data_IF_642389435962
#
_entry.id   IF_642389435962
#
_cell.length_a   1.000
_cell.length_b   1.000
_cell.length_c   1.000
_cell.angle_alpha   90.00
_cell.angle_beta   90.00
_cell.angle_gamma   90.00
#
_symmetry.space_group_name_H-M   'P 1'
#
loop_
_entity.id
_entity.type
_entity.pdbx_description
1 polymer ?
#
# COMPACT_ATOMS: atom_id res chain seq x y z
N UNK A 1 8.75 15.75 1.57
CA UNK A 1 7.86 14.60 2.12
C UNK A 1 6.56 15.77 2.85
N UNK A 2 6.88 16.35 3.18
CA UNK A 2 5.30 17.05 3.86
C UNK A 2 5.00 17.97 3.08
N UNK A 3 5.68 18.73 1.98
CA UNK A 3 5.16 19.14 0.27
C UNK A 3 4.11 18.50 -0.29
N UNK A 4 4.89 17.20 -0.17
CA UNK A 4 4.22 16.16 -1.65
C UNK A 4 2.89 15.80 -0.64
N UNK A 5 2.67 15.60 0.57
CA UNK A 5 1.38 15.32 1.75
C UNK A 5 0.81 15.83 2.19
N UNK A 6 1.37 17.58 1.82
CA UNK A 6 0.36 18.63 1.63
C UNK A 6 -0.66 18.70 0.77
N UNK A 7 -0.01 18.51 -0.92
CA UNK A 7 -0.40 18.61 -1.98
C UNK A 7 -0.90 17.07 -2.01
N UNK A 8 -1.21 16.29 -1.95
CA UNK A 8 -2.02 15.25 -2.01
C UNK A 8 -3.20 15.59 -0.82
N UNK A 9 -3.63 16.07 0.07
CA UNK A 9 -4.15 16.34 1.35
C UNK A 9 -5.24 17.89 0.54
N UNK A 10 -4.69 18.27 -0.25
CA UNK A 10 -5.24 19.65 -0.84
C UNK A 10 -5.58 19.55 -1.91
N UNK A 11 -5.03 18.55 -2.85
CA UNK A 11 -5.33 18.33 -4.22
C UNK A 11 -6.62 17.22 -4.52
N UNK A 12 -7.09 16.73 -3.39
CA UNK A 12 -7.90 15.71 -3.82
C UNK A 12 -7.72 14.63 -3.62
N UNK A 13 -6.36 14.23 -3.80
CA UNK A 13 -6.46 12.25 -3.51
C UNK A 13 -6.97 11.70 -2.31
N UNK A 14 -7.10 10.59 -2.20
CA UNK A 14 -8.18 9.64 -1.12
C UNK A 14 -7.05 9.72 -0.30
N UNK A 15 -5.84 9.64 -0.35
CA UNK A 15 -4.37 9.43 0.56
C UNK A 15 -3.15 9.15 -0.54
N UNK A 16 -1.99 8.44 0.11
CA UNK A 16 -0.63 7.82 -0.15
C UNK A 16 -0.40 6.57 0.28
N UNK A 17 0.42 5.96 -0.44
CA UNK A 17 1.30 5.20 -0.18
C UNK A 17 2.76 4.98 0.08
N UNK A 18 2.29 4.54 1.61
CA UNK A 18 4.40 4.80 2.35
C UNK A 18 4.87 3.23 1.76
N UNK A 19 5.76 3.61 0.96
CA UNK A 19 6.61 1.95 0.56
C UNK A 19 7.55 1.83 1.03
N UNK A 20 7.92 0.49 1.35
CA UNK A 20 9.17 0.03 1.38
C UNK A 20 10.48 0.78 0.78
N UNK A 21 11.14 0.57 1.84
CA UNK A 21 12.46 1.26 1.02
C UNK A 21 13.46 2.07 1.75
N UNK A 22 13.49 3.57 1.30
CA UNK A 22 14.66 4.08 2.19
C UNK A 22 14.34 4.35 3.81
N UNK A 23 12.95 4.57 3.68
CA UNK A 23 13.11 5.61 4.83
C UNK A 23 11.67 4.32 5.76
N UNK A 24 12.06 4.34 7.58
CA UNK A 24 10.69 3.69 7.93
C UNK A 24 9.43 4.43 7.71
N UNK A 25 8.49 3.17 7.51
CA UNK A 25 7.50 4.08 7.07
C UNK A 25 6.21 4.08 7.84
N UNK A 26 6.50 4.07 8.97
CA UNK A 26 5.60 4.01 10.54
C UNK A 26 6.13 5.59 10.37
N UNK A 27 7.37 5.65 11.28
CA UNK A 27 7.78 6.96 11.46
C UNK A 27 7.80 7.88 10.51
N UNK A 28 8.06 7.97 9.22
CA UNK A 28 7.75 8.50 8.10
C UNK A 28 6.00 9.20 7.96
N UNK A 29 5.29 8.05 8.47
CA UNK A 29 3.82 8.57 8.51
C UNK A 29 3.17 8.97 9.75
N UNK A 30 3.65 8.33 10.74
CA UNK A 30 3.72 9.21 11.67
C UNK A 30 3.80 10.46 12.11
N UNK A 31 4.99 10.99 11.06
CA UNK A 31 5.59 12.49 11.27
C UNK A 31 4.82 13.50 10.00
N UNK A 32 4.03 12.33 9.29
CA UNK A 32 3.34 13.25 8.05
C UNK A 32 2.01 13.85 8.93
N UNK A 33 1.13 13.26 9.67
CA UNK A 33 0.13 12.87 10.28
C UNK A 33 0.03 14.96 10.79
N UNK A 34 0.82 15.82 11.60
CA UNK A 34 0.47 16.81 11.91
C UNK A 34 0.06 17.70 10.74
N UNK A 35 0.71 17.58 9.55
CA UNK A 35 0.51 18.13 8.00
C UNK A 35 -0.89 17.57 7.33
N UNK A 36 -1.86 16.95 8.11
CA UNK A 36 -2.82 17.05 6.68
C UNK A 36 -3.57 16.17 7.62
N UNK A 37 -4.91 16.88 6.89
CA UNK A 37 -6.42 16.72 8.13
C UNK A 37 -7.16 15.29 7.17
N UNK A 38 -7.05 15.03 5.51
CA UNK A 38 -7.72 13.86 4.87
C UNK A 38 -7.12 13.05 4.21
N UNK A 39 -6.02 12.98 3.95
CA UNK A 39 -4.72 12.09 3.99
C UNK A 39 -5.00 10.89 3.90
N UNK A 40 -5.59 9.67 3.39
CA UNK A 40 -5.50 8.74 4.33
C UNK A 40 -3.80 7.86 3.68
N UNK A 41 -3.07 7.02 5.04
CA UNK A 41 -2.02 6.66 4.88
C UNK A 41 -2.04 5.04 4.56
N UNK A 42 -1.79 4.91 3.49
CA UNK A 42 -1.45 2.94 3.13
C UNK A 42 0.27 3.06 3.76
N UNK A 43 -0.12 2.96 5.24
CA UNK A 43 1.00 2.52 5.54
C UNK A 43 1.91 0.83 5.18
N UNK A 44 3.25 0.87 4.80
CA UNK A 44 3.53 -0.68 4.47
C UNK A 44 4.01 -1.37 5.77
N UNK A 45 3.97 -2.15 6.02
CA UNK A 45 4.35 -3.31 7.09
C UNK A 45 5.06 -4.44 6.54
N UNK A 46 6.25 -5.07 6.80
CA UNK A 46 6.65 -6.77 6.66
C UNK A 46 6.52 -7.44 7.97
N UNK A 47 5.45 -8.23 8.12
CA UNK A 47 5.31 -9.40 8.90
C UNK A 47 6.50 -10.28 9.05
N UNK A 48 6.78 -10.55 10.44
CA UNK A 48 7.86 -11.13 10.77
C UNK A 48 9.16 -9.95 11.29
N UNK A 49 8.96 -8.99 10.83
CA UNK A 49 10.23 -8.41 11.64
C UNK A 49 9.53 -7.34 12.82
N UNK A 50 8.29 -6.77 13.30
CA UNK A 50 7.44 -6.99 14.29
C UNK A 50 6.78 -7.93 14.85
N UNK A 51 6.44 -8.42 16.32
CA UNK A 51 5.41 -9.38 16.50
C UNK A 51 4.14 -8.89 16.53
N UNK A 52 2.95 -9.77 16.35
CA UNK A 52 1.60 -9.26 15.85
C UNK A 52 1.10 -8.18 16.91
N UNK A 53 1.60 -8.66 18.10
CA UNK A 53 0.87 -7.79 19.29
C UNK A 53 1.42 -6.27 19.05
N UNK A 54 2.71 -5.95 19.05
CA UNK A 54 3.52 -4.70 19.18
C UNK A 54 2.93 -4.17 17.73
N UNK A 55 2.83 -4.54 16.49
CA UNK A 55 2.24 -4.35 15.70
C UNK A 55 0.77 -3.84 16.01
N UNK A 56 -0.35 -4.48 16.02
CA UNK A 56 -1.51 -3.98 16.63
C UNK A 56 -1.25 -2.57 17.38
N UNK A 57 -0.31 -2.75 18.75
CA UNK A 57 -0.55 -1.25 19.57
C UNK A 57 -0.13 -0.33 18.49
N UNK A 58 1.01 -0.05 17.87
CA UNK A 58 1.25 0.90 16.58
C UNK A 58 -0.15 0.77 16.13
N UNK A 59 -0.66 0.23 15.24
CA UNK A 59 -1.38 0.12 14.30
C UNK A 59 -2.44 1.59 14.97
N UNK A 60 -3.06 0.68 16.46
CA UNK A 60 -3.98 1.79 17.17
C UNK A 60 -3.64 2.60 17.59
N UNK A 61 -2.45 2.78 18.22
CA UNK A 61 -1.89 4.44 18.50
C UNK A 61 -1.48 5.44 17.05
N UNK A 62 -1.58 4.60 15.78
CA UNK A 62 -1.46 5.32 14.80
C UNK A 62 -2.96 5.94 14.24
N UNK A 63 -3.84 4.85 14.67
CA UNK A 63 -5.23 5.35 14.18
C UNK A 63 -5.60 6.80 15.27
N UNK A 64 -5.91 6.41 16.73
CA UNK A 64 -5.92 7.63 17.69
C UNK A 64 -5.64 9.15 16.85
N UNK A 65 -3.72 9.09 16.62
CA UNK A 65 -3.31 10.23 16.13
C UNK A 65 -4.12 10.56 14.64
N UNK A 66 -3.85 9.77 13.90
CA UNK A 66 -4.76 10.06 12.27
C UNK A 66 -5.99 10.23 12.58
N UNK A 67 -7.24 9.80 13.47
CA UNK A 67 -8.16 9.81 13.47
C UNK A 67 -8.48 8.84 12.52
N UNK A 68 -8.41 7.76 12.35
CA UNK A 68 -9.16 6.67 11.68
C UNK A 68 -8.44 6.80 10.26
N UNK A 69 -7.46 7.49 9.95
CA UNK A 69 -6.82 7.36 8.74
C UNK A 69 -5.93 6.43 7.80
N UNK A 70 -5.77 5.45 9.04
CA UNK A 70 -4.77 4.37 8.75
C UNK A 70 -5.19 3.66 7.64
N UNK A 71 -4.03 2.69 6.74
CA UNK A 71 -4.74 1.59 5.29
C UNK A 71 -3.12 0.80 5.86
N UNK A 72 -3.31 -0.68 5.82
CA UNK A 72 -2.30 -1.38 6.44
C UNK A 72 -1.87 -1.68 5.09
N UNK A 73 -0.56 -1.53 4.19
CA UNK A 73 0.05 -2.77 3.41
C UNK A 73 0.63 -3.72 3.94
N UNK A 74 0.39 -4.62 3.87
CA UNK A 74 0.98 -6.32 4.01
C UNK A 74 2.24 -6.73 2.57
N UNK A 75 3.22 -6.42 3.18
CA UNK A 75 4.00 -6.76 2.38
C UNK A 75 5.45 -7.95 2.55
N UNK A 76 5.44 -8.85 2.17
CA UNK A 76 6.29 -10.07 2.58
C UNK A 76 7.57 -9.93 2.50
N UNK A 77 8.29 -8.92 1.34
CA UNK A 77 9.94 -8.98 1.03
C UNK A 77 9.70 -10.00 0.60
N UNK A 78 11.18 -9.90 -0.77
CA UNK A 78 11.98 -11.16 -1.42
C UNK A 78 12.98 -11.62 0.19
N UNK A 79 13.39 -12.69 -0.51
CA UNK A 79 14.17 -13.66 0.47
C UNK A 79 15.21 -12.96 1.01
N UNK A 80 16.49 -12.05 -0.05
CA UNK A 80 17.17 -10.93 0.04
C UNK A 80 16.56 -9.88 0.95
N UNK A 81 15.95 -9.36 0.43
CA UNK A 81 15.44 -8.32 2.05
C UNK A 81 14.72 -8.59 3.14
N UNK A 82 14.52 -9.73 3.20
CA UNK A 82 14.10 -9.98 4.60
C UNK A 82 15.35 -10.81 5.18
N UNK A 83 16.08 -11.62 4.58
CA UNK A 83 17.53 -11.92 5.17
C UNK A 83 18.34 -10.68 5.75
N UNK A 84 18.34 -9.61 4.69
CA UNK A 84 18.84 -8.21 5.57
C UNK A 84 18.48 -7.70 6.19
N UNK A 85 17.02 -8.08 6.83
CA UNK A 85 16.85 -7.50 7.89
C UNK A 85 16.73 -8.43 9.11
N UNK A 86 16.94 -9.47 8.86
CA UNK A 86 17.54 -10.46 9.95
C UNK A 86 16.15 -11.63 10.26
N UNK A 87 15.84 -11.30 9.07
CA UNK A 87 14.27 -13.23 8.95
C UNK A 87 14.81 -13.77 7.75
N UNK A 88 15.36 -15.14 8.51
CA UNK A 88 15.43 -15.91 7.36
C UNK A 88 14.67 -17.13 7.25
N UNK A 89 13.31 -17.02 6.59
CA UNK A 89 12.21 -17.60 6.01
C UNK A 89 12.53 -18.02 4.48
N UNK A 90 11.96 -19.36 4.29
CA UNK A 90 12.03 -19.22 2.70
C UNK A 90 10.75 -18.24 2.41
N UNK A 91 10.66 -18.46 1.03
CA UNK A 91 9.83 -18.19 0.71
C UNK A 91 8.25 -18.59 1.01
N UNK A 92 7.88 -19.71 0.75
CA UNK A 92 6.53 -20.06 1.61
C UNK A 92 6.64 -20.32 2.98
N UNK A 93 7.75 -20.42 3.56
CA UNK A 93 7.28 -19.73 5.27
C UNK A 93 7.17 -18.79 5.79
N UNK A 94 7.54 -17.80 5.00
CA UNK A 94 6.71 -15.96 4.96
C UNK A 94 5.67 -16.11 5.08
N UNK A 95 5.13 -16.85 3.72
CA UNK A 95 3.29 -16.53 3.52
C UNK A 95 2.91 -17.46 4.62
N UNK A 96 3.42 -18.43 5.22
CA UNK A 96 2.63 -19.21 6.26
C UNK A 96 2.72 -18.53 7.84
N UNK A 97 4.31 -18.11 8.19
CA UNK A 97 4.58 -17.31 8.95
C UNK A 97 3.19 -16.12 9.36
N UNK A 98 2.85 -15.24 7.81
CA UNK A 98 1.88 -14.08 7.47
C UNK A 98 0.43 -14.46 8.09
N UNK A 99 0.30 -15.62 7.37
CA UNK A 99 -0.97 -16.15 8.14
C UNK A 99 -1.34 -16.11 9.63
N UNK A 100 -0.71 -16.78 10.17
CA UNK A 100 -0.74 -16.80 11.48
C UNK A 100 -0.76 -15.26 12.25
N UNK A 101 0.29 -14.65 11.94
CA UNK A 101 0.66 -12.99 11.81
C UNK A 101 -0.92 -12.26 12.26
N UNK A 102 -1.15 -12.31 10.89
CA UNK A 102 -2.16 -11.91 10.86
C UNK A 102 -3.67 -12.48 11.15
N UNK A 103 -3.55 -13.76 11.78
CA UNK A 103 -4.79 -13.93 12.54
C UNK A 103 -4.71 -13.62 13.65
N UNK A 104 -3.83 -13.60 14.69
CA UNK A 104 -3.13 -12.72 15.89
C UNK A 104 -3.63 -11.51 15.85
N UNK A 105 -3.10 -10.70 14.88
CA UNK A 105 -3.18 -9.88 14.60
C UNK A 105 -4.64 -8.68 14.36
N UNK A 106 -5.53 -9.59 13.84
CA UNK A 106 -6.95 -9.34 13.90
C UNK A 106 -7.78 -9.84 15.06
N UNK A 107 -7.12 -10.73 15.56
CA UNK A 107 -7.89 -10.84 16.77
C UNK A 107 -7.85 -9.76 17.83
N UNK A 108 -6.28 -9.61 17.84
CA UNK A 108 -5.79 -8.40 18.60
C UNK A 108 -6.76 -6.87 18.54
N UNK A 109 -7.16 -6.70 17.04
CA UNK A 109 -7.80 -5.50 16.49
C UNK A 109 -8.78 -5.17 17.47
N UNK A 110 -10.14 -6.64 17.12
CA UNK A 110 -11.78 -6.69 17.64
C UNK A 110 -11.41 -6.68 19.43
N UNK A 111 -10.05 -6.32 20.19
CA UNK A 111 -10.18 -6.51 21.32
C UNK A 111 -10.15 -7.36 21.59
N UNK A 112 -10.24 -9.02 21.47
CA UNK A 112 -9.68 -10.54 22.02
C UNK A 112 -8.87 -10.79 23.10
N UNK A 113 -8.54 -11.44 24.12
CA UNK A 113 -7.52 -11.59 24.58
C UNK A 113 -6.99 -13.56 24.06
N UNK A 114 -5.96 -12.90 23.17
CA UNK A 114 -5.55 -13.99 22.44
C UNK A 114 -4.76 -14.74 23.37
N UNK A 115 -4.60 -16.10 22.54
CA UNK A 115 -3.43 -17.40 23.42
C UNK A 115 -3.24 -17.77 22.35
N UNK A 116 -2.15 -18.17 21.42
CA UNK A 116 -1.93 -18.40 20.02
C UNK A 116 -0.39 -19.25 20.01
N UNK A 117 -0.87 -20.82 19.69
CA UNK A 117 0.60 -21.48 19.34
C UNK A 117 0.75 -22.02 18.30
N UNK A 118 1.36 -21.46 17.53
CA UNK A 118 1.79 -21.83 16.14
C UNK A 118 3.02 -22.37 15.70
N UNK A 119 3.51 -21.98 14.70
CA UNK A 119 5.05 -22.89 14.39
C UNK A 119 5.96 -21.47 14.60
N UNK A 120 5.59 -20.56 13.64
CA UNK A 120 5.95 -19.12 13.97
C UNK A 120 6.11 -18.06 15.01
N UNK A 121 4.48 -18.09 15.42
CA UNK A 121 3.86 -17.25 16.22
C UNK A 121 3.74 -17.72 17.48
N UNK A 122 4.10 -17.40 18.45
CA UNK A 122 3.79 -17.72 20.55
C UNK A 122 3.56 -16.46 21.04
N UNK A 123 2.15 -16.24 21.22
CA UNK A 123 1.69 -15.11 22.42
C UNK A 123 0.68 -15.77 23.59
N UNK A 124 0.82 -15.58 24.51
CA UNK A 124 0.13 -15.77 26.04
C UNK A 124 -0.91 -14.62 26.27
N UNK A 125 -1.84 -14.51 26.46
CA UNK A 125 -2.40 -13.55 27.32
C UNK A 125 -2.59 -11.91 26.38
N UNK A 126 -2.14 -12.35 25.27
CA UNK A 126 -2.34 -10.74 24.61
C UNK A 126 -3.05 -10.31 24.70
N UNK A 127 -3.27 -8.46 25.13
CA UNK A 127 -4.63 -7.94 24.60
C UNK A 127 -4.31 -6.66 23.84
N UNK A 128 -4.84 -6.47 23.65
CA UNK A 128 -4.76 -4.70 23.33
C UNK A 128 -5.35 -3.98 24.30
N UNK A 129 -4.74 -2.60 24.54
CA UNK A 129 -4.60 -1.48 26.09
C UNK A 129 -5.68 -0.68 25.43
N UNK A 130 -5.78 -0.51 23.81
CA UNK A 130 -6.87 0.92 23.27
C UNK A 130 -7.05 0.42 22.00
N UNK A 131 -8.62 0.25 21.36
CA UNK A 131 -9.08 -0.14 20.29
C UNK A 131 -8.52 0.92 19.49
N UNK A 132 -8.84 -0.10 18.06
CA UNK A 132 -8.67 1.36 16.93
C UNK A 132 -10.08 1.53 16.66
N UNK A 133 -9.51 3.18 16.16
CA UNK A 133 -10.70 4.15 15.72
C UNK A 133 -11.45 3.27 14.61
N UNK A 134 -11.50 2.38 13.47
CA UNK A 134 -11.52 2.04 12.28
C UNK A 134 -12.06 0.96 13.14
N UNK A 135 -13.48 0.22 12.96
CA UNK A 135 -13.69 -1.34 12.74
C UNK A 135 -14.06 -2.06 11.81
N UNK A 136 -13.99 -3.22 12.11
CA UNK A 136 -13.35 -3.88 12.98
C UNK A 136 -11.81 -3.81 13.29
N UNK A 137 -10.88 -3.23 11.98
CA UNK A 137 -9.98 -3.00 11.84
C UNK A 137 -9.37 -1.59 11.08
N UNK A 138 -7.91 -1.14 10.83
CA UNK A 138 -7.99 -0.34 9.68
C UNK A 138 -7.84 -1.45 8.62
N UNK A 139 -8.45 -0.97 7.07
CA UNK A 139 -7.97 -1.67 6.08
C UNK A 139 -6.92 -2.46 5.68
N UNK A 140 -6.89 -3.86 5.79
CA UNK A 140 -5.52 -4.59 4.55
C UNK A 140 -5.60 -4.94 3.45
N UNK A 141 -4.12 -4.22 2.66
CA UNK A 141 -3.87 -3.86 1.86
C UNK A 141 -3.04 -5.37 1.21
N UNK A 142 -2.79 -6.07 0.35
CA UNK A 142 -1.59 -6.43 -0.24
C UNK A 142 -1.83 -7.14 -1.69
N UNK A 143 -0.55 -7.72 -2.30
CA UNK A 143 -0.65 -7.42 -3.67
C UNK A 143 0.79 -8.43 -4.06
N UNK A 144 0.25 -9.32 -3.63
CA UNK A 144 1.39 -10.84 -3.84
C UNK A 144 0.48 -11.74 -5.08
N UNK A 145 1.52 -12.61 -5.81
CA UNK A 145 0.77 -13.24 -7.29
C UNK A 145 1.46 -14.96 -6.76
N UNK A 146 2.31 -15.06 -6.30
CA UNK A 146 2.27 -16.42 -5.87
C UNK A 146 1.16 -17.34 -4.94
N UNK A 147 1.17 -19.00 -5.57
CA UNK A 147 -0.44 -19.35 -4.80
C UNK A 147 -0.11 -19.29 -3.08
N UNK A 148 0.71 -19.21 -2.41
CA UNK A 148 1.02 -18.76 -1.29
C UNK A 148 0.27 -17.75 -0.96
N UNK A 149 0.73 -16.74 -1.71
CA UNK A 149 0.44 -15.12 -1.33
C UNK A 149 -1.44 -15.12 -1.48
N UNK A 150 -1.75 -15.63 -2.57
CA UNK A 150 -2.97 -15.30 -3.05
C UNK A 150 -3.91 -16.24 -2.08
N UNK A 151 -3.57 -17.31 -1.31
CA UNK A 151 -4.12 -17.51 -0.28
C UNK A 151 -4.15 -17.01 1.23
N UNK A 152 -3.08 -16.43 1.79
CA UNK A 152 -3.00 -15.54 2.41
C UNK A 152 -4.25 -14.34 2.23
N UNK A 153 -3.96 -13.87 0.85
CA UNK A 153 -4.88 -12.60 0.81
C UNK A 153 -6.09 -12.94 0.80
N UNK A 154 -6.72 -14.18 0.04
CA UNK A 154 -8.06 -14.33 0.22
C UNK A 154 -8.50 -14.80 1.74
N UNK A 155 -8.01 -15.09 2.24
CA UNK A 155 -8.26 -15.60 4.33
C UNK A 155 -8.02 -13.63 4.84
N UNK A 156 -7.38 -13.01 5.03
CA UNK A 156 -7.10 -11.64 5.81
C UNK A 156 -7.33 -10.59 5.05
N UNK A 157 -6.77 -10.21 3.56
CA UNK A 157 -6.82 -9.01 2.77
C UNK A 157 -8.43 -8.90 2.93
N UNK A 158 -8.52 -7.12 2.86
CA UNK A 158 -9.82 -6.71 2.27
C UNK A 158 -9.60 -5.48 1.47
N UNK A 159 -8.20 -5.37 0.55
CA UNK A 159 -8.15 -4.68 -0.74
C UNK A 159 -7.01 -5.22 -1.39
N UNK A 160 -7.37 -6.51 -2.25
CA UNK A 160 -5.98 -6.85 -2.87
C UNK A 160 -5.65 -6.07 -4.36
N UNK A 161 -4.54 -5.50 -4.14
CA UNK A 161 -3.63 -4.74 -4.88
C UNK A 161 -2.78 -5.61 -6.65
N UNK A 162 -2.98 -5.55 -7.32
CA UNK A 162 -2.60 -5.53 -8.71
C UNK A 162 -1.83 -4.68 -9.19
N UNK A 163 -0.58 -4.88 -10.35
CA UNK A 163 0.43 -3.83 -10.65
C UNK A 163 -0.51 -3.76 -12.28
N UNK A 164 -0.24 -2.53 -12.95
CA UNK A 164 -0.55 -2.07 -14.00
C UNK A 164 -0.04 -3.15 -15.08
N UNK A 165 -0.83 -4.38 -15.14
CA UNK A 165 -0.82 -5.78 -16.42
C UNK A 165 -2.07 -4.94 -17.42
N UNK A 166 -2.33 -5.46 -18.56
CA UNK A 166 -3.25 -4.97 -19.27
C UNK A 166 -4.74 -5.58 -18.82
N UNK A 167 -5.62 -4.85 -18.83
CA UNK A 167 -6.99 -5.10 -18.54
C UNK A 167 -7.75 -6.59 -18.52
N UNK A 168 -7.36 -7.22 -19.60
CA UNK A 168 -7.58 -8.96 -19.37
C UNK A 168 -7.00 -9.49 -18.57
N UNK A 169 -5.50 -9.21 -18.42
CA UNK A 169 -5.25 -10.21 -17.61
C UNK A 169 -5.59 -9.75 -15.68
N UNK A 170 -5.53 -8.64 -15.94
CA UNK A 170 -6.02 -7.93 -14.30
C UNK A 170 -7.35 -8.70 -14.55
N UNK A 171 -8.40 -8.79 -15.05
CA UNK A 171 -9.14 -9.52 -15.10
C UNK A 171 -10.04 -10.60 -14.39
N UNK A 172 -8.53 -11.47 -15.79
CA UNK A 172 -8.41 -12.79 -15.23
C UNK A 172 -8.20 -13.19 -13.52
N UNK A 173 -7.02 -12.56 -13.12
CA UNK A 173 -6.34 -12.45 -11.68
C UNK A 173 -7.84 -11.86 -10.29
N UNK A 174 -8.48 -10.67 -11.05
CA UNK A 174 -9.79 -10.72 -10.07
C UNK A 174 -10.63 -11.67 -10.25
N UNK A 175 -11.05 -12.77 -10.85
CA UNK A 175 -11.82 -13.63 -11.15
C UNK A 175 -11.35 -14.72 -10.49
N UNK A 176 -9.80 -15.01 -10.44
CA UNK A 176 -9.18 -16.10 -9.49
C UNK A 176 -9.54 -16.10 -7.81
N UNK A 177 -9.08 -14.09 -7.37
CA UNK A 177 -9.23 -14.02 -6.53
C UNK A 177 -10.80 -13.50 -5.94
N UNK A 178 -11.63 -13.43 -6.60
CA UNK A 178 -13.17 -13.64 -6.07
C UNK A 178 -13.12 -15.10 -5.70
N UNK A 179 -13.49 -15.70 -6.56
CA UNK A 179 -13.13 -17.42 -6.23
C UNK A 179 -12.62 -18.01 -4.61
N UNK A 180 -11.65 -17.55 -4.90
CA UNK A 180 -10.49 -17.89 -3.54
C UNK A 180 -10.84 -17.26 -2.18
N UNK A 181 -11.46 -16.12 -2.38
CA UNK A 181 -11.67 -15.63 -1.30
C UNK A 181 -13.24 -16.03 -0.95
N UNK A 182 -14.08 -16.02 -1.95
CA UNK A 182 -15.30 -17.63 -1.35
C UNK A 182 -15.12 -18.39 -0.53
N UNK A 183 -14.26 -18.88 -0.74
CA UNK A 183 -13.76 -20.01 0.24
C UNK A 183 -13.80 -19.92 1.68
N UNK A 184 -13.35 -19.05 1.71
CA UNK A 184 -13.22 -18.50 3.47
C UNK A 184 -14.95 -17.53 3.54
N UNK A 185 -16.09 -17.18 2.61
CA UNK A 185 -16.56 -16.53 3.20
C UNK A 185 -16.13 -15.13 2.91
N UNK A 186 -15.85 -14.81 2.56
CA UNK A 186 -15.06 -13.46 1.79
C UNK A 186 -15.19 -12.48 0.77
N UNK A 187 -15.26 -11.40 0.82
CA UNK A 187 -15.64 -10.55 -0.93
C UNK A 187 -14.36 -9.53 -0.46
N UNK A 188 -13.38 -9.47 -1.75
CA UNK A 188 -12.13 -8.59 -1.57
C UNK A 188 -12.92 -7.15 -2.36
N UNK A 189 -12.19 -6.29 -2.31
CA UNK A 189 -11.82 -4.87 -3.25
C UNK A 189 -10.74 -5.22 -4.11
N UNK A 190 -10.58 -4.87 -5.14
CA UNK A 190 -9.37 -4.73 -6.34
C UNK A 190 -8.86 -3.15 -6.02
N UNK A 191 -7.63 -3.28 -5.90
CA UNK A 191 -6.70 -1.95 -6.26
C UNK A 191 -5.70 -2.45 -7.55
N UNK A 192 -5.55 -0.85 -8.04
CA UNK A 192 -4.27 -1.31 -9.14
C UNK A 192 -3.08 -0.33 -8.86
N UNK A 193 -1.89 -0.58 -8.96
CA UNK A 193 -0.77 0.12 -8.99
C UNK A 193 -0.19 0.06 -9.99
N UNK A 194 -0.37 1.53 -10.97
CA UNK A 194 0.69 1.86 -12.09
C UNK A 194 0.97 3.38 -11.76
N UNK A 195 1.99 3.37 -12.92
CA UNK A 195 2.60 5.27 -13.33
C UNK A 195 1.05 5.81 -14.26
N UNK A 196 0.89 7.43 -13.95
CA UNK A 196 0.49 8.04 -14.96
C UNK A 196 1.44 8.86 -15.83
N UNK A 197 1.33 8.89 -16.75
CA UNK A 197 2.05 10.84 -17.53
C UNK A 197 1.24 10.89 -18.71
N UNK A 198 0.36 12.19 -17.97
CA UNK A 198 -0.35 12.87 -18.66
C UNK A 198 0.20 14.29 -18.95
N UNK A 199 -0.53 14.27 -20.21
CA UNK A 199 -0.02 16.02 -20.70
C UNK A 199 -1.69 16.54 -21.57
N UNK A 200 -1.50 17.60 -21.73
CA UNK A 200 -2.40 18.35 -22.42
C UNK A 200 -2.94 17.89 -23.99
N UNK A 201 -1.68 17.32 -24.77
CA UNK A 201 -2.02 16.38 -25.78
C UNK A 201 -1.39 14.55 -25.68
N UNK A 202 -1.68 13.89 -26.83
CA UNK A 202 -1.30 12.58 -26.42
C UNK A 202 0.58 12.85 -26.99
N UNK A 203 0.58 13.61 -27.90
CA UNK A 203 2.35 13.78 -28.43
C UNK A 203 3.15 14.42 -26.96
N UNK A 204 2.69 15.60 -26.48
CA UNK A 204 3.72 15.63 -25.45
C UNK A 204 3.87 14.41 -24.34
N UNK A 205 2.41 14.10 -24.15
CA UNK A 205 2.54 12.96 -23.02
C UNK A 205 3.53 11.34 -23.32
N UNK A 206 3.67 11.35 -25.25
CA UNK A 206 4.65 10.22 -25.26
C UNK A 206 6.04 11.02 -25.66
N UNK A 207 6.04 11.90 -25.43
CA UNK A 207 7.08 13.50 -25.89
C UNK A 207 7.79 13.17 -23.98
N UNK A 208 7.02 13.28 -23.30
CA UNK A 208 7.59 13.25 -21.89
C UNK A 208 8.05 11.54 -21.46
N UNK A 209 7.57 10.53 -22.52
CA UNK A 209 7.84 9.04 -21.83
C UNK A 209 9.64 8.82 -22.41
N UNK A 210 9.51 9.70 -23.97
CA UNK A 210 10.57 9.12 -24.17
C UNK A 210 11.75 10.34 -24.15
N UNK A 211 11.64 11.23 -23.47
CA UNK A 211 12.30 12.02 -21.95
C UNK A 211 13.23 10.89 -21.68
N UNK A 212 11.93 10.35 -20.94
CA UNK A 212 12.87 9.38 -19.53
C UNK A 212 13.33 8.14 -20.11
N UNK A 213 13.38 7.74 -21.12
CA UNK A 213 13.70 6.77 -21.77
C UNK A 213 15.07 6.88 -21.96
N UNK A 214 15.13 8.33 -23.02
CA UNK A 214 16.37 8.55 -23.02
C UNK A 214 17.66 9.32 -22.21
N UNK A 215 17.01 8.89 -20.83
CA UNK A 215 17.66 9.47 -19.68
C UNK A 215 18.32 8.41 -19.04
N UNK A 216 17.99 7.03 -19.48
CA UNK A 216 18.29 5.48 -18.66
C UNK A 216 19.59 5.60 -19.67
N UNK A 217 20.89 5.08 -18.74
CA UNK A 217 21.64 4.73 -19.37
C UNK A 217 21.56 3.08 -19.13
N UNK A 218 22.46 2.46 -20.07
CA UNK A 218 22.66 0.96 -20.21
C UNK A 218 23.02 0.35 -19.49
N UNK A 219 24.09 0.70 -18.57
CA UNK A 219 24.99 0.00 -17.50
C UNK A 219 23.69 0.17 -16.46
N UNK A 220 22.95 1.40 -15.80
CA UNK A 220 22.44 1.40 -14.84
C UNK A 220 21.14 0.08 -15.32
N UNK A 221 20.43 0.22 -16.38
CA UNK A 221 19.65 -0.59 -16.97
C UNK A 221 20.04 -2.15 -16.37
N UNK A 222 21.15 -2.15 -16.91
CA UNK A 222 22.07 -3.72 -16.87
C UNK A 222 22.15 -4.29 -15.10
N UNK A 223 22.76 -3.28 -14.43
CA UNK A 223 22.67 -3.66 -12.66
C UNK A 223 21.19 -3.37 -12.24
N UNK A 224 20.58 -2.75 -12.67
CA UNK A 224 18.72 -3.20 -12.01
C UNK A 224 18.37 -4.04 -12.52
N UNK A 225 18.59 -4.41 -13.60
CA UNK A 225 17.71 -5.73 -14.50
C UNK A 225 18.35 -6.93 -13.44
N UNK A 226 19.77 -7.15 -13.71
CA UNK A 226 20.67 -8.24 -12.32
C UNK A 226 19.84 -8.20 -11.26
N UNK A 227 19.57 -7.46 -10.11
CA UNK A 227 19.04 -7.55 -8.99
C UNK A 227 17.80 -7.86 -9.22
N UNK A 228 17.18 -7.50 -10.24
CA UNK A 228 15.32 -8.26 -10.61
C UNK A 228 15.16 -9.13 -10.73
N UNK A 229 15.99 -9.77 -11.64
CA UNK A 229 16.08 -11.44 -11.98
C UNK A 229 16.76 -12.55 -10.47
N UNK A 230 17.35 -11.88 -9.70
CA UNK A 230 17.85 -12.07 -8.81
C UNK A 230 16.73 -12.68 -7.83
N UNK A 231 15.70 -12.03 -7.78
CA UNK A 231 14.46 -12.08 -6.34
C UNK A 231 14.11 -13.05 -6.79
N UNK A 232 12.55 -13.80 -5.98
CA UNK A 232 11.95 -14.71 -5.98
C UNK A 232 10.63 -14.48 -6.03
N UNK A 233 9.68 -13.24 -6.64
CA UNK A 233 8.85 -12.50 -6.56
C UNK A 233 7.88 -12.00 -8.04
N UNK A 234 7.41 -13.61 -8.22
CA UNK A 234 6.59 -13.89 -9.31
C UNK A 234 6.16 -12.43 -9.65
N UNK A 235 5.30 -11.62 -9.49
CA UNK A 235 5.18 -9.83 -9.91
C UNK A 235 5.98 -9.52 -10.47
N UNK A 236 7.34 -9.53 -10.46
CA UNK A 236 8.34 -8.94 -10.47
C UNK A 236 9.02 -9.16 -11.94
N UNK A 237 8.88 -10.76 -11.76
CA UNK A 237 9.38 -11.80 -13.06
C UNK A 237 8.26 -11.10 -14.24
N UNK A 238 7.03 -11.14 -13.72
CA UNK A 238 6.20 -10.82 -15.06
C UNK A 238 6.35 -9.31 -15.38
N UNK A 239 6.46 -8.42 -14.57
CA UNK A 239 6.54 -6.88 -15.12
C UNK A 239 7.81 -7.10 -16.11
N UNK A 240 9.04 -8.06 -15.67
CA UNK A 240 10.59 -8.24 -16.54
C UNK A 240 10.16 -8.79 -17.94
N UNK A 241 9.01 -9.40 -18.11
CA UNK A 241 8.83 -10.07 -19.72
C UNK A 241 8.49 -8.85 -20.39
N UNK A 242 7.58 -8.10 -19.61
CA UNK A 242 7.05 -6.69 -20.62
C UNK A 242 8.08 -6.03 -21.78
N UNK A 243 9.43 -5.72 -21.03
CA UNK A 243 10.08 -4.90 -21.98
C UNK A 243 11.61 -5.58 -22.25
N UNK A 244 11.90 -6.99 -21.75
CA UNK A 244 12.94 -7.96 -21.99
C UNK A 244 14.52 -7.26 -21.93
N UNK A 245 14.61 -6.25 -20.74
CA UNK A 245 15.26 -5.72 -19.79
C UNK A 245 16.14 -4.46 -20.73
N UNK A 246 15.50 -3.92 -22.19
CA UNK A 246 16.81 -3.36 -23.06
C UNK A 246 16.05 -2.06 -23.25
N UNK A 247 16.77 -1.18 -23.45
CA UNK A 247 15.98 0.15 -24.29
C UNK A 247 16.06 -0.02 -25.33
N UNK A 248 14.80 0.20 -26.19
CA UNK A 248 14.88 -0.02 -27.19
C UNK A 248 14.83 1.30 -28.21
N UNK A 249 14.90 1.53 -29.46
CA UNK A 249 15.25 2.65 -30.19
C UNK A 249 14.08 3.65 -30.49
N UNK A 250 12.83 2.86 -30.06
CA UNK A 250 11.73 3.95 -29.97
C UNK A 250 10.47 3.98 -28.75
N UNK A 251 9.93 4.82 -27.77
CA UNK A 251 9.85 4.56 -27.23
C UNK A 251 8.36 3.96 -26.97
N UNK A 252 7.95 3.81 -28.20
CA UNK A 252 6.46 2.81 -28.58
C UNK A 252 6.30 1.25 -28.86
N UNK A 253 8.25 1.24 -28.59
CA UNK A 253 8.22 -0.46 -28.82
C UNK A 253 7.79 -0.99 -27.34
N UNK A 254 7.82 -0.15 -26.42
CA UNK A 254 7.45 -0.55 -24.94
C UNK A 254 6.05 -0.43 -24.49
N UNK A 255 5.00 0.00 -25.96
CA UNK A 255 3.54 -0.19 -25.54
C UNK A 255 3.51 -1.19 -25.54
N UNK A 256 2.91 -2.26 -24.24
CA UNK A 256 2.16 -3.43 -24.40
C UNK A 256 0.66 -3.58 -24.19
N UNK A 257 0.04 -2.71 -24.14
CA UNK A 257 -1.03 -2.20 -24.38
C UNK A 257 -1.63 -0.57 -24.96
N UNK A 258 -2.95 -0.57 -25.47
CA UNK A 258 -3.36 0.99 -26.42
C UNK A 258 -2.60 1.80 -24.80
N UNK A 259 -1.85 2.63 -24.89
CA UNK A 259 -1.27 3.73 -24.34
C UNK A 259 -0.55 3.34 -22.94
N UNK A 260 -0.27 1.63 -23.11
CA UNK A 260 0.00 1.06 -21.66
C UNK A 260 1.91 0.97 -21.86
N UNK A 261 2.57 1.86 -21.16
CA UNK A 261 3.87 1.48 -21.46
C UNK A 261 4.71 0.80 -20.40
N UNK A 262 5.57 0.17 -20.55
CA UNK A 262 6.29 -0.48 -19.61
C UNK A 262 8.00 -0.12 -19.64
N UNK A 263 7.96 1.04 -19.98
CA UNK A 263 9.69 1.68 -20.04
C UNK A 263 10.22 2.32 -18.33
N UNK A 264 9.23 2.15 -17.70
CA UNK A 264 9.54 2.20 -16.15
C UNK A 264 10.18 1.37 -15.62
N UNK A 265 10.03 0.14 -15.88
CA UNK A 265 10.73 -1.49 -15.13
C UNK A 265 11.69 -1.47 -16.18
N UNK A 266 11.89 -0.73 -16.92
CA UNK A 266 13.64 -1.03 -16.88
C UNK A 266 14.67 -0.46 -15.91
N UNK A 267 13.97 0.78 -14.90
CA UNK A 267 14.71 0.96 -13.94
C UNK A 267 14.22 0.93 -12.43
N UNK A 268 12.87 0.29 -12.54
CA UNK A 268 12.37 0.53 -11.19
C UNK A 268 12.08 -0.81 -10.94
N UNK A 269 11.56 -1.19 -9.64
CA UNK A 269 11.49 -2.49 -9.10
C UNK A 269 9.91 -2.35 -9.14
N UNK A 270 8.45 -3.22 -8.49
CA UNK A 270 7.47 -3.12 -8.40
C UNK A 270 7.03 -2.82 -9.75
N UNK A 271 5.58 -2.58 -9.68
CA UNK A 271 4.83 -1.80 -11.25
C UNK A 271 5.88 -0.79 -12.20
N UNK A 272 5.72 -1.60 -12.90
CA UNK A 272 6.83 -0.66 -14.32
C UNK A 272 6.29 -0.35 -15.48
N UNK A 273 4.80 0.25 -15.66
CA UNK A 273 3.95 0.44 -16.27
C UNK A 273 3.70 1.86 -16.06
N UNK A 274 3.11 2.41 -17.11
CA UNK A 274 2.95 3.77 -16.85
C UNK A 274 1.41 3.75 -18.16
N UNK A 275 0.35 4.47 -17.68
CA UNK A 275 -0.81 4.78 -18.60
C UNK A 275 -0.16 6.02 -19.33
N UNK A 276 -0.23 6.43 -20.83
CA UNK A 276 0.54 7.60 -21.17
C UNK A 276 -0.65 8.18 -22.03
N UNK A 277 -0.75 9.46 -22.26
CA UNK A 277 -1.61 10.22 -23.21
C UNK A 277 -2.28 11.59 -22.72
N UNK A 278 -3.30 11.98 -23.57
CA UNK A 278 -4.00 13.08 -22.99
C UNK A 278 -5.16 12.73 -22.26
N UNK A 279 -5.58 13.86 -21.07
CA UNK A 279 -6.33 13.54 -19.90
C UNK A 279 -7.59 12.54 -20.09
N UNK A 280 -8.04 12.78 -21.62
CA UNK A 280 -9.27 12.03 -22.10
C UNK A 280 -8.95 10.15 -22.15
N UNK A 281 -8.13 10.35 -23.11
CA UNK A 281 -7.37 8.77 -23.39
C UNK A 281 -6.98 8.26 -21.97
N UNK A 282 -6.18 8.99 -21.02
CA UNK A 282 -6.13 8.33 -19.79
C UNK A 282 -6.77 7.91 -18.79
N UNK A 283 -8.64 8.90 -19.12
CA UNK A 283 -9.30 8.68 -18.34
C UNK A 283 -9.98 7.58 -18.86
N UNK A 284 -10.02 7.26 -20.18
CA UNK A 284 -10.68 5.72 -20.86
C UNK A 284 -10.25 4.76 -20.07
N UNK A 285 -8.51 4.96 -20.35
CA UNK A 285 -7.88 3.66 -20.19
C UNK A 285 -8.06 3.42 -18.27
N UNK A 286 -8.21 4.17 -17.80
CA UNK A 286 -8.31 3.70 -16.50
C UNK A 286 -9.75 3.14 -16.10
N UNK A 287 -10.94 3.37 -16.94
CA UNK A 287 -12.34 3.46 -17.01
C UNK A 287 -12.40 2.15 -17.09
N UNK A 288 -11.81 1.38 -18.05
CA UNK A 288 -11.22 -0.06 -18.55
C UNK A 288 -11.16 -1.06 -17.05
N UNK A 289 -10.18 -0.41 -16.34
CA UNK A 289 -9.73 -1.28 -15.48
C UNK A 289 -10.94 -1.21 -14.01
N UNK A 290 -11.47 0.52 -14.72
CA UNK A 290 -12.35 0.28 -13.26
C UNK A 290 -14.26 -0.71 -13.98
N UNK A 291 -14.08 -0.61 -15.05
CA UNK A 291 -15.37 -1.48 -15.22
C UNK A 291 -14.75 -3.21 -15.15
N UNK A 292 -13.74 -3.63 -14.64
CA UNK A 292 -13.49 -5.10 -14.53
C UNK A 292 -13.54 -5.29 -13.18
N UNK A 293 -13.70 -3.93 -12.53
CA UNK A 293 -13.46 -4.09 -10.95
C UNK A 293 -12.58 -3.67 -10.28
N UNK A 294 -12.12 -3.11 -10.88
CA UNK A 294 -10.68 -1.99 -10.21
C UNK A 294 -11.18 -0.76 -9.27
N UNK A 295 -11.55 -0.88 -8.07
CA UNK A 295 -12.08 0.23 -7.33
C UNK A 295 -10.95 0.85 -7.00
N UNK A 296 -9.99 1.21 -6.68
CA UNK A 296 -8.79 2.04 -6.09
C UNK A 296 -7.46 1.95 -7.27
N UNK A 297 -7.34 3.29 -7.36
CA UNK A 297 -6.11 3.54 -8.46
C UNK A 297 -4.99 3.98 -7.15
N UNK A 298 -3.51 3.52 -7.28
CA UNK A 298 -2.30 4.25 -6.91
C UNK A 298 -1.59 4.48 -7.78
N UNK A 299 -1.68 5.97 -8.14
CA UNK A 299 -1.26 6.50 -9.32
C UNK A 299 0.56 6.58 -8.67
N UNK A 300 1.66 7.06 -9.87
CA UNK A 300 2.83 7.24 -9.43
C UNK A 300 2.76 8.03 -10.67
N UNK A 301 4.12 9.30 -10.54
CA UNK A 301 4.67 9.70 -11.13
C UNK A 301 6.19 10.13 -11.28
N UNK A 302 6.86 10.65 -12.11
CA UNK A 302 7.94 11.44 -12.10
C UNK A 302 8.26 12.61 -12.77
N UNK A 303 8.52 13.98 -12.22
CA UNK A 303 9.41 13.79 -10.11
C UNK A 303 7.58 13.81 -9.91
N UNK A 304 7.57 12.99 -8.60
CA UNK A 304 6.22 13.05 -7.79
C UNK A 304 5.49 14.06 -7.68
N UNK A 305 5.97 15.54 -7.17
CA UNK A 305 5.40 16.71 -6.70
C UNK A 305 4.59 17.32 -8.35
N UNK A 306 5.63 17.31 -8.91
CA UNK A 306 5.00 17.67 -10.18
C UNK A 306 3.80 17.28 -10.94
N UNK A 307 4.24 15.47 -10.61
CA UNK A 307 2.94 14.67 -11.51
C UNK A 307 1.80 14.74 -10.67
N UNK A 308 2.00 14.99 -9.58
CA UNK A 308 0.55 15.12 -8.55
C UNK A 308 -0.07 16.39 -8.73
N UNK A 309 0.32 17.14 -9.20
CA UNK A 309 -0.44 18.74 -9.34
C UNK A 309 -0.95 18.82 -10.78
N UNK A 310 -0.09 17.95 -12.43
CA UNK A 310 -1.17 17.83 -13.18
C UNK A 310 -2.17 16.78 -13.57
N UNK A 311 -1.50 15.43 -12.86
CA UNK A 311 -2.73 14.60 -12.57
C UNK A 311 -3.57 15.13 -12.14
N UNK A 312 -4.04 16.03 -10.66
CA UNK A 312 -5.13 17.09 -10.52
C UNK A 312 -5.60 17.64 -11.27
N UNK A 313 -4.71 18.49 -12.48
CA UNK A 313 -5.50 19.28 -12.88
C UNK A 313 -5.98 18.94 -14.16
N UNK A 314 -4.93 17.73 -14.48
CA UNK A 314 -5.65 17.65 -16.29
C UNK A 314 -6.92 16.17 -15.75
N UNK A 315 -6.50 15.09 -14.92
CA UNK A 315 -7.14 13.78 -15.08
C UNK A 315 -8.11 13.98 -14.16
N UNK A 316 -7.88 14.31 -12.50
CA UNK A 316 -8.84 14.05 -11.21
C UNK A 316 -10.16 14.46 -12.31
N UNK A 317 -10.52 15.62 -12.19
CA UNK A 317 -11.48 16.28 -12.79
C UNK A 317 -12.67 15.47 -14.11
N UNK A 318 -11.90 14.70 -14.47
CA UNK A 318 -12.48 13.62 -15.54
C UNK A 318 -12.85 11.96 -14.86
N UNK A 319 -12.38 11.96 -13.91
CA UNK A 319 -12.36 10.79 -13.32
C UNK A 319 -14.00 10.87 -11.85
N UNK A 320 -14.71 9.57 -11.80
CA UNK A 320 -15.90 9.37 -10.93
C UNK A 320 -15.25 9.37 -9.57
N UNK A 321 -14.46 9.92 -8.60
CA UNK A 321 -13.65 9.85 -7.82
C UNK A 321 -14.45 10.28 -6.49
N UNK A 322 -14.67 9.78 -5.77
CA UNK A 322 -15.37 9.97 -4.50
C UNK A 322 -14.56 10.96 -4.28
N UNK A 323 -14.77 11.76 -3.68
CA UNK A 323 -14.14 12.77 -2.21
C UNK A 323 -14.32 12.47 -0.83
N UNK A 324 -13.33 12.42 -0.11
CA UNK A 324 -13.32 11.42 0.91
C UNK A 324 -14.21 12.49 1.57
N UNK A 325 -16.04 11.82 1.95
CA UNK A 325 -16.57 12.69 3.05
C UNK A 325 -16.04 12.45 4.24
N UNK A 326 -16.24 13.95 4.81
CA UNK A 326 -15.60 13.82 6.27
C UNK A 326 -17.20 13.49 7.18
N UNK A 327 -16.94 11.57 7.19
CA UNK A 327 -18.43 11.17 8.04
C UNK A 327 -18.09 11.13 9.05
N UNK A 328 -16.97 11.96 9.82
CA UNK A 328 -16.52 12.04 11.20
C UNK A 328 -17.09 13.30 11.70
N UNK A 329 -18.76 13.68 11.99
CA UNK A 329 -19.14 14.60 12.01
C UNK A 329 -20.23 13.79 12.99
N UNK A 330 -20.15 12.98 13.50
CA UNK A 330 -20.53 11.67 14.93
C UNK A 330 -19.91 12.63 15.23
N UNK A 331 -20.29 13.42 16.75
CA UNK A 331 -19.51 13.91 17.69
C UNK A 331 -19.24 12.56 19.07
N UNK A 332 -19.07 11.64 18.40
CA UNK A 332 -17.69 10.85 19.37
C UNK A 332 -16.62 11.44 20.13
N UNK A 333 -16.82 12.09 20.94
CA UNK A 333 -15.79 12.76 21.23
C UNK A 333 -14.80 11.49 21.52
N UNK A 334 -13.06 11.95 20.90
CA UNK A 334 -12.13 11.12 20.89
C UNK A 334 -11.75 11.12 22.54
N UNK A 335 -12.12 10.12 22.80
CA UNK A 335 -11.39 9.62 24.13
C UNK A 335 -10.22 9.91 23.77
N UNK A 336 -9.11 11.03 24.07
CA UNK A 336 -7.84 11.03 24.28
C UNK A 336 -7.77 10.38 25.81
N UNK A 337 -7.04 9.46 25.78
CA UNK A 337 -6.61 8.81 27.05
C UNK A 337 -5.75 9.85 28.46
N UNK A 338 -6.87 10.64 29.28
CA UNK A 338 -6.10 11.07 29.52
C UNK A 338 -5.15 10.44 30.56
N UNK A 339 -3.81 11.40 30.81
CA UNK A 339 -2.56 10.06 31.72
C UNK A 339 -3.32 9.60 33.04
N UNK A 340 -4.01 9.59 33.45
CA UNK A 340 -5.03 8.71 34.51
C UNK A 340 -5.22 7.06 34.66
N UNK A 341 -4.79 6.76 32.83
CA UNK A 341 -4.33 5.13 33.02
C UNK A 341 -2.82 5.22 33.21
N UNK A 342 -2.05 5.54 33.87
CA UNK A 342 -0.87 5.55 33.95
C UNK A 342 -0.86 5.07 35.71
N UNK A 343 -1.79 5.36 35.90
CA UNK A 343 -2.08 5.03 37.52
C UNK A 343 -1.99 3.65 38.11
N UNK A 344 -2.95 3.02 36.98
CA UNK A 344 -2.65 1.31 37.39
C UNK A 344 -1.89 0.80 37.09
N UNK A 345 -0.70 1.03 36.08
CA UNK A 345 0.67 0.26 35.49
C UNK A 345 1.62 0.64 36.79
N UNK A 346 1.57 1.32 37.20
CA UNK A 346 2.87 1.67 38.54
C UNK A 346 2.56 1.75 39.74
N UNK A 347 1.31 0.95 40.15
CA UNK A 347 1.10 1.34 41.56
C UNK A 347 1.47 2.42 42.13
N UNK A 348 1.07 3.18 41.78
CA UNK A 348 1.20 4.93 42.55
C UNK A 348 -0.18 4.58 43.57
N UNK A 349 0.77 4.96 44.92
CA UNK A 349 -0.48 5.26 46.03
C UNK A 349 -0.56 6.44 46.00
N UNK A 350 -1.99 6.45 46.58
CA UNK A 350 -2.84 7.29 46.83
C UNK A 350 -1.65 8.82 47.57
N UNK A 351 -1.87 9.66 47.03
CA UNK A 351 -1.32 11.45 47.51
C UNK A 351 -2.67 11.66 48.33
N UNK A 352 -2.63 11.68 49.54
CA UNK A 352 -3.79 12.27 50.74
C UNK A 352 -4.01 13.80 50.12
N UNK A 353 -4.97 14.12 49.68
CA UNK A 353 -5.69 15.82 49.73
C UNK A 353 -5.24 16.30 51.22
N UNK A 354 -4.07 17.61 50.92
CA UNK A 354 -4.06 18.38 52.19
C UNK A 354 -5.35 19.22 52.01
N UNK A 355 -6.33 19.08 52.95
CA UNK A 355 -6.88 20.68 52.87
C UNK A 355 -6.15 21.31 53.24
N UNK A 356 -5.86 22.78 52.62
CA UNK A 356 -5.75 23.90 53.50
C UNK A 356 -6.61 24.55 53.73
N UNK A 357 -6.43 24.98 55.52
CA UNK A 357 -7.18 25.83 56.61
C UNK A 357 -7.00 27.26 55.93
#
# INVERSE_FOLDING_TARGET
MQQLARAIDHLGYSGALLATGVHDTWVLGSALIPFTERMRFLVAVHPGLLSPTLFAKMAATFEQFSRGRLLINIVNGTSNTMAANGLHLSHDERYAHCDEYLTVWRQLMVGETVDFEGKYVHVKKAKLGIPPVQSPHPPLWFGGSSDPALEVAAKHIDTYLTWGEAPPQVAERIVKMRSLAAKYNRTLRFGIRLYVIVRETEQEAWDAADWLLKRMDEESVAAIQKMLTSGDSVGQQRMLEFHGGKIPKNVRELEIYPNLWAGLGLVRPGPGTAVVGDPKTVASRLQEYADIGIETFIISGIPLIEEAYRVADLLLPLLPVSQPTNNNQSSSSVHIPTWSGFKDIIGATETKQVQAG
#
